data_IF_555399527061
#
_entry.id   IF_555399527061
#
_cell.length_a   1.000
_cell.length_b   1.000
_cell.length_c   1.000
_cell.angle_alpha   90.00
_cell.angle_beta   90.00
_cell.angle_gamma   90.00
#
_symmetry.space_group_name_H-M   'P 1'
#
loop_
_entity.id
_entity.type
_entity.pdbx_description
1 polymer ?
#
# COMPACT_ATOMS: atom_id res chain seq x y z
N UNK A 1 25.48 -11.83 31.39
CA UNK A 1 26.12 -11.46 30.19
C UNK A 1 25.17 -12.13 29.09
N UNK A 2 24.00 -12.64 28.72
CA UNK A 2 23.30 -12.85 27.52
C UNK A 2 22.62 -11.82 26.86
N UNK A 3 23.57 -11.17 25.79
CA UNK A 3 23.35 -10.26 24.85
C UNK A 3 24.46 -10.69 23.78
N UNK A 4 23.53 -11.87 22.61
CA UNK A 4 23.88 -11.75 21.26
C UNK A 4 22.98 -13.00 20.64
N UNK A 5 21.89 -12.85 20.36
CA UNK A 5 21.49 -13.91 19.81
C UNK A 5 20.34 -13.52 19.12
N UNK A 6 19.86 -12.32 18.56
CA UNK A 6 19.26 -11.59 17.45
C UNK A 6 20.20 -10.87 16.48
N UNK A 7 21.57 -11.31 16.29
CA UNK A 7 22.09 -10.77 15.11
C UNK A 7 22.71 -11.94 13.90
N UNK A 8 22.61 -12.84 14.34
CA UNK A 8 22.23 -14.13 13.48
C UNK A 8 20.76 -14.35 12.28
N UNK A 9 20.25 -13.70 12.72
CA UNK A 9 19.17 -13.98 11.46
C UNK A 9 18.85 -13.19 10.87
N UNK A 10 19.62 -12.55 10.69
CA UNK A 10 19.55 -11.19 9.52
C UNK A 10 20.73 -11.43 8.56
N UNK A 11 21.82 -12.57 8.73
CA UNK A 11 22.03 -12.59 7.11
C UNK A 11 22.17 -14.26 6.28
N UNK A 12 20.84 -14.31 6.65
CA UNK A 12 20.45 -15.90 5.57
C UNK A 12 19.40 -15.56 4.89
N UNK A 13 19.14 -13.87 4.56
CA UNK A 13 18.26 -13.80 3.50
C UNK A 13 18.93 -13.09 1.77
N UNK A 14 20.24 -13.71 1.84
CA UNK A 14 20.89 -13.04 0.86
C UNK A 14 21.09 -13.95 -0.72
N UNK A 15 20.83 -15.22 -0.63
CA UNK A 15 20.38 -16.22 -1.49
C UNK A 15 19.35 -16.23 -2.72
N UNK A 16 18.83 -15.25 -1.80
CA UNK A 16 16.98 -14.95 -2.74
C UNK A 16 17.51 -14.69 -4.21
N UNK A 17 17.94 -15.13 -5.51
CA UNK A 17 18.12 -14.98 -6.76
C UNK A 17 16.65 -15.43 -7.22
N UNK A 18 15.54 -15.65 -6.21
CA UNK A 18 14.38 -16.20 -7.06
C UNK A 18 13.38 -14.80 -6.72
N UNK A 19 12.73 -14.04 -7.23
CA UNK A 19 11.82 -13.37 -7.26
C UNK A 19 10.25 -14.33 -7.17
N UNK A 20 9.73 -13.99 -6.25
CA UNK A 20 7.90 -14.80 -5.85
C UNK A 20 7.27 -13.82 -6.84
N UNK A 21 7.33 -13.02 -7.47
CA UNK A 21 6.28 -12.28 -8.50
C UNK A 21 6.64 -12.33 -9.86
N UNK A 22 6.06 -12.93 -11.00
CA UNK A 22 6.09 -13.41 -11.92
C UNK A 22 6.68 -12.08 -12.69
N UNK A 23 8.24 -12.28 -12.85
CA UNK A 23 8.48 -10.93 -13.93
C UNK A 23 8.02 -10.69 -14.84
N UNK A 24 7.27 -11.75 -15.76
CA UNK A 24 6.59 -11.50 -17.21
C UNK A 24 5.25 -10.82 -17.14
N UNK A 25 4.75 -10.73 -15.60
CA UNK A 25 3.55 -9.44 -15.15
C UNK A 25 4.29 -8.30 -15.20
N UNK A 26 5.34 -8.66 -13.74
CA UNK A 26 5.62 -7.08 -14.03
C UNK A 26 6.36 -6.63 -15.29
N UNK A 27 6.79 -7.17 -15.94
CA UNK A 27 7.18 -6.43 -17.55
C UNK A 27 6.10 -5.83 -18.08
N UNK A 28 4.82 -6.79 -18.01
CA UNK A 28 4.05 -6.50 -18.71
C UNK A 28 3.30 -5.01 -18.33
N UNK A 29 2.89 -4.90 -16.89
CA UNK A 29 2.55 -4.07 -16.16
C UNK A 29 3.20 -2.18 -16.78
N UNK A 30 4.86 -2.91 -16.56
CA UNK A 30 5.47 -1.88 -16.94
C UNK A 30 5.95 -0.92 -18.23
N UNK A 31 5.34 -1.91 -18.97
CA UNK A 31 4.85 -1.33 -20.45
C UNK A 31 3.86 -1.18 -20.70
N UNK A 32 2.66 -1.08 -19.66
CA UNK A 32 1.72 -0.26 -19.96
C UNK A 32 1.37 1.05 -20.05
N UNK A 33 2.95 1.59 -19.32
CA UNK A 33 2.95 2.99 -19.45
C UNK A 33 3.72 3.67 -21.02
N UNK A 34 2.66 4.67 -21.59
CA UNK A 34 3.25 5.05 -22.94
C UNK A 34 4.79 5.60 -22.84
N UNK A 35 5.53 5.94 -21.93
CA UNK A 35 6.79 6.17 -22.07
C UNK A 35 7.51 5.21 -21.95
N UNK A 36 7.86 3.53 -22.07
CA UNK A 36 8.04 2.73 -21.42
C UNK A 36 8.63 1.79 -23.09
N UNK A 37 9.38 2.22 -23.37
CA UNK A 37 10.11 1.60 -24.75
C UNK A 37 10.80 0.35 -24.76
N UNK A 38 11.57 0.34 -23.72
CA UNK A 38 12.41 -0.85 -23.34
C UNK A 38 12.69 -0.99 -21.84
N UNK A 39 13.20 -2.02 -21.33
CA UNK A 39 13.29 -2.38 -19.92
C UNK A 39 14.13 -3.15 -20.35
N UNK A 40 15.79 -3.16 -19.23
CA UNK A 40 16.62 -4.11 -18.98
C UNK A 40 16.60 -4.89 -17.92
N UNK A 41 17.05 -5.70 -17.89
CA UNK A 41 16.65 -7.15 -17.27
C UNK A 41 17.10 -6.48 -15.55
N UNK A 42 18.03 -5.86 -14.99
CA UNK A 42 18.51 -5.48 -13.46
C UNK A 42 17.44 -4.43 -12.77
N UNK A 43 16.46 -3.36 -14.06
CA UNK A 43 15.67 -2.74 -13.36
C UNK A 43 14.32 -3.55 -13.35
N UNK A 44 14.10 -4.36 -14.39
CA UNK A 44 12.88 -5.73 -14.13
C UNK A 44 13.31 -6.20 -13.02
N UNK A 45 14.10 -6.78 -12.17
CA UNK A 45 14.21 -7.64 -11.18
C UNK A 45 14.23 -6.76 -9.59
N UNK A 46 14.68 -5.45 -9.73
CA UNK A 46 14.83 -4.20 -9.37
C UNK A 46 13.49 -3.57 -8.69
N UNK A 47 12.97 -3.40 -10.12
CA UNK A 47 11.33 -3.33 -9.81
C UNK A 47 10.47 -4.35 -8.97
N UNK A 48 10.38 -5.45 -9.38
CA UNK A 48 10.07 -6.68 -9.24
C UNK A 48 10.53 -7.15 -7.79
N UNK A 49 11.11 -7.00 -7.24
CA UNK A 49 11.48 -6.15 -5.49
C UNK A 49 10.86 -5.74 -5.01
N UNK A 50 11.15 -4.44 -5.58
CA UNK A 50 10.57 -3.30 -4.42
C UNK A 50 9.08 -3.56 -4.77
N UNK A 51 8.47 -4.40 -5.43
CA UNK A 51 6.87 -4.65 -5.86
C UNK A 51 6.45 -5.47 -4.52
N UNK A 52 7.33 -6.41 -4.42
CA UNK A 52 7.43 -7.88 -3.13
C UNK A 52 7.20 -6.94 -1.48
N UNK A 53 8.38 -6.13 -1.71
CA UNK A 53 8.71 -5.35 -0.60
C UNK A 53 7.45 -3.99 -0.27
N UNK A 54 6.76 -3.27 -1.45
CA UNK A 54 5.84 -2.74 -1.39
C UNK A 54 4.65 -3.40 -0.37
N UNK A 55 4.24 -4.24 -1.35
CA UNK A 55 2.99 -4.87 -1.18
C UNK A 55 3.06 -5.51 0.48
N UNK A 56 4.06 -6.01 1.20
CA UNK A 56 4.47 -6.03 2.77
C UNK A 56 4.69 -5.16 3.27
N UNK A 57 5.03 -4.22 2.93
CA UNK A 57 4.87 -2.63 3.87
C UNK A 57 3.13 -1.91 3.98
N UNK A 58 2.92 -2.13 3.01
CA UNK A 58 1.75 -1.54 2.44
C UNK A 58 0.72 -2.67 3.74
N UNK A 59 0.54 -3.81 3.90
CA UNK A 59 0.36 -4.50 4.61
C UNK A 59 0.41 -4.39 5.98
N UNK A 60 1.57 -4.33 6.31
CA UNK A 60 1.87 -4.14 8.18
C UNK A 60 1.67 -2.91 8.20
N UNK A 61 2.28 -1.44 7.14
CA UNK A 61 1.87 -0.02 8.08
C UNK A 61 0.10 -0.18 7.99
N UNK A 62 -0.53 -0.17 7.60
CA UNK A 62 -1.97 -0.22 7.14
C UNK A 62 -2.58 -0.94 8.46
N UNK A 63 -2.30 -2.36 9.12
CA UNK A 63 -2.25 -3.66 10.07
C UNK A 63 -1.55 -2.25 11.33
N UNK A 64 -0.80 -1.87 11.46
CA UNK A 64 -0.09 -1.39 12.32
C UNK A 64 -0.81 0.11 12.51
N UNK A 65 -0.81 0.46 12.00
CA UNK A 65 -1.77 1.86 12.17
C UNK A 65 -3.28 2.02 11.87
N UNK A 66 -4.22 0.82 11.49
CA UNK A 66 -5.46 0.88 11.55
C UNK A 66 -5.94 -0.02 12.68
N UNK A 67 -7.18 -0.63 12.92
CA UNK A 67 -7.69 -1.30 13.75
C UNK A 67 -6.96 -2.53 14.26
N UNK A 68 -6.17 -3.08 13.30
CA UNK A 68 -5.27 -4.31 12.84
C UNK A 68 -5.06 -5.41 14.45
N UNK A 69 -4.52 -4.10 15.08
CA UNK A 69 -3.30 -4.66 16.08
C UNK A 69 -4.71 -4.97 17.29
N UNK A 70 -5.37 -4.36 17.77
CA UNK A 70 -6.66 -5.10 18.53
C UNK A 70 -7.52 -6.23 17.96
N UNK A 71 -8.00 -5.85 16.78
CA UNK A 71 -8.79 -6.86 15.76
C UNK A 71 -8.17 -8.28 15.22
N UNK A 72 -6.92 -8.21 15.35
CA UNK A 72 -5.81 -9.26 14.72
C UNK A 72 -6.15 -9.66 12.82
N UNK A 73 -7.10 -8.35 12.76
CA UNK A 73 -7.37 -8.22 10.82
C UNK A 73 -6.90 -7.56 9.92
N UNK A 74 -6.71 -7.45 8.84
CA UNK A 74 -6.66 -6.12 8.35
C UNK A 74 -7.77 -6.39 7.37
N UNK A 75 -8.55 -5.29 7.40
CA UNK A 75 -9.73 -4.96 6.71
C UNK A 75 -9.58 -3.73 5.94
N UNK A 76 -9.88 -3.46 4.44
CA UNK A 76 -10.29 -2.67 3.41
C UNK A 76 -9.91 -1.15 4.38
N UNK A 77 -11.03 -0.87 5.50
CA UNK A 77 -10.66 0.34 5.81
C UNK A 77 -9.33 0.55 6.51
N UNK A 78 -8.61 -0.28 6.91
CA UNK A 78 -7.35 -0.12 7.53
C UNK A 78 -6.48 0.41 6.75
N UNK A 79 -6.40 -0.66 5.10
CA UNK A 79 -5.59 -0.29 3.93
C UNK A 79 -6.12 1.33 3.18
N UNK A 80 -7.51 1.68 3.35
CA UNK A 80 -7.85 3.28 2.73
C UNK A 80 -7.57 4.58 3.84
N UNK A 81 -7.14 3.87 5.37
CA UNK A 81 -6.67 5.00 5.85
C UNK A 81 -5.57 5.25 5.52
N UNK A 82 -4.78 4.27 5.91
CA UNK A 82 -3.08 4.28 5.45
C UNK A 82 -2.97 5.10 4.24
N UNK A 83 -4.01 4.69 2.95
CA UNK A 83 -3.73 5.48 1.80
C UNK A 83 -3.75 7.06 1.86
N UNK A 84 -4.74 7.47 2.82
CA UNK A 84 -5.23 8.90 2.72
C UNK A 84 -4.36 9.89 3.82
N UNK A 85 -3.78 9.09 4.99
CA UNK A 85 -3.33 9.63 6.22
C UNK A 85 -1.56 9.43 6.10
N UNK A 86 -1.04 8.71 5.22
CA UNK A 86 0.04 8.61 4.88
C UNK A 86 0.49 9.04 3.84
N UNK A 87 1.52 10.27 3.79
CA UNK A 87 2.25 10.84 2.28
C UNK A 87 2.59 9.74 1.43
N UNK A 88 3.66 8.78 2.12
CA UNK A 88 4.06 8.07 0.92
C UNK A 88 3.05 6.54 0.44
N UNK A 89 1.73 6.79 0.58
CA UNK A 89 1.23 5.92 0.23
C UNK A 89 -0.07 6.93 -0.18
N UNK A 90 0.04 8.53 -0.63
CA UNK A 90 -1.15 9.22 -1.48
C UNK A 90 -1.12 8.93 -2.48
N UNK A 91 -0.34 8.45 -3.15
CA UNK A 91 -0.55 8.00 -4.89
C UNK A 91 -1.37 6.46 -4.96
N UNK A 92 -2.63 5.89 -3.87
CA UNK A 92 -3.37 4.94 -3.98
C UNK A 92 -4.48 5.93 -3.50
N UNK A 93 -5.09 7.12 -3.20
CA UNK A 93 -6.03 7.23 -2.58
C UNK A 93 -7.36 7.53 -3.47
N UNK A 94 -7.01 7.25 -4.85
CA UNK A 94 -8.02 6.97 -5.71
C UNK A 94 -8.18 5.61 -6.19
N UNK A 95 -7.27 4.47 -5.28
CA UNK A 95 -6.87 3.50 -6.02
C UNK A 95 -8.00 2.41 -4.81
N UNK A 96 -7.80 3.05 -3.49
CA UNK A 96 -8.72 2.66 -2.43
C UNK A 96 -8.84 3.89 -1.54
N UNK A 97 -10.15 4.45 -2.22
CA UNK A 97 -10.89 4.89 -2.07
C UNK A 97 -11.43 4.67 0.12
N UNK A 98 -11.72 5.90 0.74
CA UNK A 98 -12.59 5.74 1.98
C UNK A 98 -14.21 5.56 1.16
N UNK A 99 -14.57 4.22 1.95
CA UNK A 99 -16.37 4.26 1.23
C UNK A 99 -17.25 4.77 2.50
N UNK A 100 -18.25 5.78 1.80
CA UNK A 100 -19.35 6.56 2.46
C UNK A 100 -20.38 5.55 1.97
N UNK A 101 -21.76 5.71 2.94
CA UNK A 101 -22.92 5.69 2.43
C UNK A 101 -23.67 6.28 1.71
N UNK A 102 -23.95 5.97 0.68
CA UNK A 102 -25.27 7.48 -0.37
C UNK A 102 -25.46 7.87 0.72
N UNK A 103 -26.49 7.30 1.59
CA UNK A 103 -27.51 8.04 2.70
C UNK A 103 -26.87 9.54 3.31
N UNK A 104 -25.02 8.88 3.68
CA UNK A 104 -24.48 9.87 4.64
C UNK A 104 -24.11 10.81 3.86
N UNK A 105 -23.62 10.76 2.82
CA UNK A 105 -23.09 11.67 1.29
C UNK A 105 -24.13 12.19 1.29
N UNK A 106 -25.36 12.10 1.01
CA UNK A 106 -26.67 12.98 0.78
C UNK A 106 -27.33 13.91 1.82
N UNK A 107 -27.01 13.02 3.27
CA UNK A 107 -27.07 13.73 4.66
C UNK A 107 -26.33 15.32 4.60
N UNK A 108 -24.84 14.71 4.55
CA UNK A 108 -23.39 16.24 4.96
C UNK A 108 -24.04 17.28 3.74
N UNK A 109 -24.33 16.54 2.39
CA UNK A 109 -24.52 17.57 1.75
C UNK A 109 -26.10 18.55 1.55
N UNK A 110 -27.25 17.62 2.47
CA UNK A 110 -28.41 18.52 3.07
C UNK A 110 -28.07 19.74 4.33
N UNK A 111 -26.47 19.33 5.14
CA UNK A 111 -25.77 19.92 6.10
C UNK A 111 -25.32 21.04 6.12
N UNK A 112 -24.38 20.89 4.67
CA UNK A 112 -23.85 21.90 3.97
C UNK A 112 -24.64 23.26 3.29
N UNK A 113 -25.89 22.90 2.34
CA UNK A 113 -26.72 23.62 1.70
C UNK A 113 -27.38 24.99 2.98
N UNK A 114 -27.69 23.81 4.80
CA UNK A 114 -28.32 24.33 5.17
C UNK A 114 -27.32 25.90 6.19
N UNK A 115 -26.01 25.12 6.22
CA UNK A 115 -25.12 26.10 6.60
C UNK A 115 -24.65 27.40 5.91
N UNK A 116 -25.02 27.56 4.53
CA UNK A 116 -24.82 28.41 3.63
C UNK A 116 -25.96 28.90 3.26
N UNK A 117 -27.52 28.69 3.23
CA UNK A 117 -28.80 29.72 3.49
C UNK A 117 -28.56 30.23 4.84
N UNK A 118 -27.79 29.88 5.72
CA UNK A 118 -27.48 30.75 7.01
C UNK A 118 -26.70 31.73 7.28
N UNK A 119 -26.16 31.97 6.37
CA UNK A 119 -24.80 33.15 5.85
C UNK A 119 -25.33 34.19 5.51
#
# INVERSE_FOLDING_TARGET
>A
MSENTMEEKVEQATNSKNVSLPMSRVRLIMKSSPDVSCINQDALFLTTKATELFVQHLALSSYKNGSGKETNTLSYSDLANAAEETETFQFLTDILPKKILARDYLKSLEEMKKDDDSL
#
